data_IF_687851051709
#
_entry.id   IF_687851051709
#
_cell.length_a   1.000
_cell.length_b   1.000
_cell.length_c   1.000
_cell.angle_alpha   90.00
_cell.angle_beta   90.00
_cell.angle_gamma   90.00
#
_symmetry.space_group_name_H-M   'P 1'
#
loop_
_entity.id
_entity.type
_entity.pdbx_description
1 polymer ?
#
# COMPACT_ATOMS: atom_id res chain seq x y z
N UNK A 1 -1.85 20.49 15.73
CA UNK A 1 -2.34 19.22 14.88
C UNK A 1 -4.06 18.92 14.30
N UNK A 2 -3.50 19.12 12.91
CA UNK A 2 -4.26 19.28 11.70
C UNK A 2 -4.98 18.24 11.63
N UNK A 3 -6.51 17.84 11.25
CA UNK A 3 -7.69 16.87 11.33
C UNK A 3 -7.20 15.69 10.57
N UNK A 4 -6.05 15.91 9.51
CA UNK A 4 -5.34 15.24 8.36
C UNK A 4 -4.08 14.07 9.18
N UNK A 5 -3.50 15.16 10.41
CA UNK A 5 -2.67 14.40 11.48
C UNK A 5 -3.19 13.57 12.33
N UNK A 6 -4.60 13.29 12.34
CA UNK A 6 -5.16 12.68 13.44
C UNK A 6 -5.33 12.01 12.73
N UNK A 7 -6.17 11.40 11.24
CA UNK A 7 -6.30 10.16 10.43
C UNK A 7 -5.47 9.46 9.97
N UNK A 8 -4.07 10.28 10.42
CA UNK A 8 -2.57 9.58 9.79
C UNK A 8 -2.37 8.43 10.45
N UNK A 9 -2.43 9.09 12.04
CA UNK A 9 -1.94 8.62 13.12
C UNK A 9 -2.61 7.47 13.64
N UNK A 10 -4.13 7.76 13.10
CA UNK A 10 -5.27 6.56 13.45
C UNK A 10 -5.32 5.21 12.59
N UNK A 11 -4.90 5.97 11.24
CA UNK A 11 -4.16 4.72 10.07
C UNK A 11 -3.16 4.15 10.17
N UNK A 12 -2.27 4.63 11.32
CA UNK A 12 -0.84 4.60 11.33
C UNK A 12 -1.07 2.92 12.72
N UNK A 13 -1.95 3.21 13.35
CA UNK A 13 -2.32 2.17 14.61
C UNK A 13 -2.75 1.26 14.07
N UNK A 14 -4.17 1.79 13.17
CA UNK A 14 -4.66 0.36 12.45
C UNK A 14 -3.72 -0.42 11.44
N UNK A 15 -2.77 -0.18 10.74
CA UNK A 15 -1.81 -0.50 10.05
C UNK A 15 -0.58 -1.68 10.92
N UNK A 16 -0.70 -0.87 12.25
CA UNK A 16 0.44 -1.89 13.44
C UNK A 16 0.06 -3.03 13.80
N UNK A 17 -1.73 -3.00 13.99
CA UNK A 17 -2.23 -3.75 14.13
C UNK A 17 -2.34 -5.24 13.24
N UNK A 18 -2.59 -4.78 12.00
CA UNK A 18 -2.87 -5.54 10.93
C UNK A 18 -1.38 -6.37 10.33
N UNK A 19 -0.19 -5.43 10.44
CA UNK A 19 1.02 -5.85 9.81
C UNK A 19 2.22 -6.08 10.78
N UNK A 20 1.99 -6.21 12.01
CA UNK A 20 2.43 -6.36 13.16
C UNK A 20 3.42 -5.12 13.35
N UNK A 21 4.84 -5.55 13.96
CA UNK A 21 5.65 -4.43 14.45
C UNK A 21 6.57 -3.59 12.92
N UNK A 22 6.43 -4.97 12.22
CA UNK A 22 7.26 -4.54 10.67
C UNK A 22 6.46 -4.42 9.81
N UNK A 23 6.40 -2.40 9.49
CA UNK A 23 5.85 -1.66 8.84
C UNK A 23 6.38 -2.30 7.31
N UNK A 24 5.64 -2.90 6.60
CA UNK A 24 5.48 -3.16 5.11
C UNK A 24 5.78 -1.94 4.46
N UNK A 25 6.87 -2.29 3.09
CA UNK A 25 6.93 -1.44 1.76
C UNK A 25 5.47 -1.51 1.14
N UNK A 26 5.30 -0.06 0.87
CA UNK A 26 3.99 -0.34 -0.03
C UNK A 26 4.33 -0.39 -1.86
N UNK A 27 3.41 -1.09 -2.44
CA UNK A 27 3.07 -0.90 -3.93
C UNK A 27 1.98 -0.84 -4.72
N UNK A 28 1.33 -0.39 -5.72
CA UNK A 28 0.72 0.07 -6.75
C UNK A 28 0.68 -1.56 -7.04
N UNK A 29 -0.52 -2.00 -7.14
CA UNK A 29 -1.05 -3.35 -7.83
C UNK A 29 -2.13 -2.82 -9.05
N UNK A 30 -2.03 -3.98 -9.83
CA UNK A 30 -3.40 -4.12 -11.16
C UNK A 30 -4.53 -4.82 -10.54
N UNK A 31 -5.53 -4.33 -10.45
CA UNK A 31 -6.69 -4.98 -10.05
C UNK A 31 -7.49 -5.43 -10.77
N UNK A 32 -8.52 -6.52 -10.85
CA UNK A 32 -9.04 -7.16 -11.96
C UNK A 32 -10.03 -6.28 -12.78
N UNK A 33 -10.02 -4.95 -12.48
CA UNK A 33 -11.19 -4.22 -13.30
C UNK A 33 -10.57 -3.66 -14.78
N UNK A 34 -9.55 -4.02 -15.10
CA UNK A 34 -8.88 -3.82 -16.45
C UNK A 34 -8.75 -2.42 -16.85
N UNK A 35 -8.27 -1.64 -15.95
CA UNK A 35 -8.18 -0.33 -16.56
C UNK A 35 -6.43 -0.29 -16.49
N UNK A 36 -6.43 0.82 -17.71
CA UNK A 36 -4.77 0.87 -18.56
C UNK A 36 -3.23 1.26 -17.26
N UNK A 37 -3.65 1.11 -15.66
CA UNK A 37 -3.06 1.42 -14.74
C UNK A 37 -3.29 0.58 -13.43
N UNK A 38 -2.13 0.93 -12.25
CA UNK A 38 -2.50 0.00 -11.60
C UNK A 38 -3.41 0.83 -10.22
N UNK A 39 -4.41 0.47 -10.17
CA UNK A 39 -5.96 0.46 -8.98
C UNK A 39 -5.78 0.15 -7.96
N UNK A 40 -4.70 -0.46 -7.58
CA UNK A 40 -4.40 -1.02 -6.19
C UNK A 40 -3.31 -0.75 -5.55
N UNK A 41 -3.55 -1.17 -4.09
CA UNK A 41 -2.46 -0.35 -3.60
C UNK A 41 -2.14 -2.01 -2.15
N UNK A 42 -1.30 -2.79 -2.41
CA UNK A 42 -0.26 -3.50 -1.15
C UNK A 42 0.94 -3.86 -0.57
N UNK A 43 1.01 -4.29 -0.17
CA UNK A 43 2.27 -4.60 0.55
C UNK A 43 3.30 -5.20 -0.78
N UNK A 44 4.37 -4.96 -0.05
CA UNK A 44 5.29 -5.80 -1.31
C UNK A 44 5.20 -6.99 -0.88
N UNK A 45 5.40 -8.24 -1.79
CA UNK A 45 5.31 -9.47 -1.47
C UNK A 45 6.75 -9.57 -0.96
N UNK A 46 6.85 -10.50 0.11
CA UNK A 46 8.18 -10.71 0.79
C UNK A 46 9.24 -11.99 -0.14
N UNK A 47 8.22 -12.55 -0.89
CA UNK A 47 8.68 -13.83 -1.55
C UNK A 47 9.47 -13.18 -2.61
N UNK A 48 10.61 -13.55 -3.27
CA UNK A 48 11.91 -13.31 -4.04
C UNK A 48 11.25 -13.41 -5.55
N UNK A 49 10.47 -15.28 -5.71
CA UNK A 49 10.01 -15.50 -6.71
C UNK A 49 8.92 -15.23 -7.10
N UNK A 50 8.15 -14.00 -6.37
CA UNK A 50 6.99 -13.23 -6.57
C UNK A 50 7.94 -11.65 -7.59
N UNK A 51 7.82 -11.50 -8.81
CA UNK A 51 7.99 -9.98 -9.36
C UNK A 51 7.16 -8.89 -8.64
N UNK A 52 8.20 -8.08 -8.31
CA UNK A 52 7.25 -6.85 -7.51
C UNK A 52 5.94 -6.55 -8.63
N UNK A 53 5.96 -6.23 -9.94
CA UNK A 53 5.10 -5.85 -10.76
C UNK A 53 4.30 -6.46 -11.08
N UNK A 54 4.37 -8.00 -11.00
CA UNK A 54 3.55 -9.13 -11.36
C UNK A 54 2.37 -9.34 -9.95
N UNK A 55 1.13 -9.50 -10.37
CA UNK A 55 0.32 -9.72 -9.10
C UNK A 55 -0.86 -9.08 -9.11
N UNK A 56 -2.48 -9.32 -9.22
CA UNK A 56 -3.26 -9.27 -9.19
C UNK A 56 -3.63 -8.60 -8.04
N UNK A 57 -3.74 -7.96 -7.89
CA UNK A 57 -4.21 -7.22 -6.09
C UNK A 57 -5.01 -8.11 -5.34
N UNK A 58 -5.99 -9.63 -6.12
CA UNK A 58 -6.87 -10.42 -5.70
C UNK A 58 -6.14 -11.50 -5.51
N UNK A 59 -4.82 -11.54 -6.56
CA UNK A 59 -4.87 -13.14 -6.45
C UNK A 59 -3.70 -13.58 -5.92
N UNK A 60 -2.78 -12.95 -5.31
CA UNK A 60 -1.29 -12.97 -4.30
C UNK A 60 -0.55 -12.09 -3.65
N UNK A 61 -1.14 -10.72 -3.81
CA UNK A 61 -0.78 -9.69 -2.90
C UNK A 61 -1.49 -10.03 -1.76
N UNK A 62 0.00 -9.60 -1.00
CA UNK A 62 -0.33 -9.80 0.82
C UNK A 62 -1.51 -8.96 1.29
N UNK A 63 -2.30 -9.31 2.08
CA UNK A 63 -2.83 -7.89 2.82
C UNK A 63 -2.30 -7.58 3.63
N UNK A 64 -2.84 -5.95 4.22
CA UNK A 64 -4.04 -5.54 3.15
C UNK A 64 -4.17 -5.08 2.17
N UNK A 65 -4.89 -5.91 0.80
CA UNK A 65 -4.77 -5.16 0.03
C UNK A 65 -6.31 -4.19 -0.14
N UNK A 66 -5.97 -3.02 -0.84
CA UNK A 66 -6.59 -2.03 -1.09
C UNK A 66 -6.76 -1.41 -2.71
N UNK A 67 -8.38 -1.80 -2.93
CA UNK A 67 -8.69 -1.07 -4.71
C UNK A 67 -8.61 0.40 -4.26
N UNK A 68 -7.92 1.26 -5.15
CA UNK A 68 -7.83 2.86 -5.99
C UNK A 68 -8.52 2.96 -6.56
N UNK A 69 -9.70 4.13 -6.30
CA UNK A 69 -10.20 4.39 -8.03
C UNK A 69 -9.58 4.68 -8.87
N UNK A 70 -8.38 5.29 -8.65
CA UNK A 70 -7.83 5.73 -10.03
C UNK A 70 -5.87 5.28 -9.60
N UNK A 71 -5.15 5.19 -10.79
CA UNK A 71 -3.45 5.22 -10.76
C UNK A 71 -3.24 6.17 -10.05
N UNK A 72 -3.51 7.58 -10.45
CA UNK A 72 -3.11 8.69 -9.68
C UNK A 72 -2.77 8.57 -7.97
N UNK A 73 -4.08 7.77 -7.19
CA UNK A 73 -4.67 7.77 -6.13
C UNK A 73 -3.94 6.98 -5.33
N UNK A 74 -3.58 5.73 -6.10
CA UNK A 74 -3.10 4.32 -5.66
C UNK A 74 -1.65 4.97 -5.46
N UNK A 75 -0.98 5.41 -6.43
CA UNK A 75 0.81 6.18 -6.67
C UNK A 75 0.60 7.40 -5.82
N UNK A 76 -0.40 8.17 -5.15
CA UNK A 76 -0.14 8.91 -3.89
C UNK A 76 -0.04 8.29 -2.38
N UNK A 77 -0.92 7.60 -2.61
CA UNK A 77 -1.18 6.78 -1.39
C UNK A 77 0.03 6.00 -0.80
N UNK A 78 0.77 5.26 -1.93
CA UNK A 78 1.85 4.00 -2.10
C UNK A 78 3.08 5.59 -1.53
N UNK A 79 3.13 6.26 -2.02
CA UNK A 79 3.89 7.54 -1.62
C UNK A 79 4.16 8.22 -0.03
N UNK A 80 2.53 8.25 0.38
CA UNK A 80 2.08 8.18 1.42
C UNK A 80 2.55 7.75 2.50
N UNK A 81 2.32 6.46 2.47
CA UNK A 81 2.70 5.07 3.29
C UNK A 81 3.78 4.88 3.33
N UNK A 82 4.99 5.10 2.05
CA UNK A 82 6.05 4.88 2.54
C UNK A 82 6.64 5.79 3.39
N UNK A 83 6.41 7.07 3.06
CA UNK A 83 6.88 8.03 3.83
C UNK A 83 6.60 8.23 5.55
N UNK A 84 5.84 7.68 5.13
CA UNK A 84 5.27 7.15 6.97
C UNK A 84 6.13 6.00 7.72
N UNK A 85 6.69 5.25 6.94
CA UNK A 85 7.64 4.28 7.41
C UNK A 85 8.68 4.34 8.14
N UNK A 86 9.01 3.97 9.02
CA UNK A 86 10.10 3.96 10.34
C UNK A 86 11.52 4.12 9.40
N UNK A 87 12.02 4.97 9.36
CA UNK A 87 13.36 5.52 8.37
C UNK A 87 13.16 5.56 7.02
N UNK A 88 11.80 6.14 6.34
CA UNK A 88 11.62 6.57 5.05
C UNK A 88 12.43 8.21 5.47
N UNK A 89 12.66 8.41 3.91
CA UNK A 89 13.53 9.84 4.01
C UNK A 89 12.50 10.57 3.29
N UNK A 90 12.29 12.07 4.10
CA UNK A 90 11.80 13.12 4.41
C UNK A 90 12.43 13.64 3.06
#
# INVERSE_FOLDING_TARGET
MTRLDDTRRAAHESLKLMCGDAWPEWRAAYTTDGTDGPTGIAPVCPDPEHERGDGDLWACCPEPAVEAESNALAGYLVALLNADRPGGAA
#
